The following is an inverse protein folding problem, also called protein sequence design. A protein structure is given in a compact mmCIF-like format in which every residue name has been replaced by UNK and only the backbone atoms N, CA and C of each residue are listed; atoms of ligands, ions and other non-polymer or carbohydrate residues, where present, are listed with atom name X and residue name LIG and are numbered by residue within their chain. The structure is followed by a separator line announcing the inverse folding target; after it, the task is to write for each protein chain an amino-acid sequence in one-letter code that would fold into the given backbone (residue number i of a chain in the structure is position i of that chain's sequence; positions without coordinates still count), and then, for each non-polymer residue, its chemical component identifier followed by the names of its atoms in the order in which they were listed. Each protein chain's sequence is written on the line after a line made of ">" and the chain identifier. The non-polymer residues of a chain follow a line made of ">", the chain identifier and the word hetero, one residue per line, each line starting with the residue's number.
data_IF_616573928712
#
_entry.id   IF_616573928712
#
_cell.length_a   1.000
_cell.length_b   1.000
_cell.length_c   1.000
_cell.angle_alpha   90.00
_cell.angle_beta   90.00
_cell.angle_gamma   90.00
#
_symmetry.space_group_name_H-M   'P 1'
#
loop_
_entity.id
_entity.type
_entity.pdbx_description
1 polymer ?
#
# COMPACT_ATOMS: atom_id res chain seq x y z
N UNK A 1 34.49 -14.07 -38.48
CA UNK A 1 34.12 -14.99 -37.00
C UNK A 1 33.50 -14.07 -36.36
N UNK A 2 31.84 -14.06 -36.12
CA UNK A 2 31.66 -12.82 -35.44
C UNK A 2 30.48 -13.37 -34.16
N UNK A 3 30.49 -14.19 -33.67
CA UNK A 3 30.03 -14.78 -32.65
C UNK A 3 30.91 -14.84 -31.27
N UNK A 4 30.37 -14.09 -30.78
CA UNK A 4 31.24 -14.35 -29.97
C UNK A 4 31.40 -15.71 -28.11
N UNK A 5 30.50 -16.70 -28.86
CA UNK A 5 30.96 -18.08 -28.51
C UNK A 5 30.86 -19.14 -29.22
N UNK A 6 31.36 -18.78 -30.54
CA UNK A 6 32.07 -19.30 -31.38
C UNK A 6 31.25 -20.10 -32.07
N UNK A 7 29.63 -20.47 -31.98
CA UNK A 7 28.63 -21.12 -32.72
C UNK A 7 29.00 -20.58 -34.36
N UNK A 8 28.08 -22.02 -35.02
CA UNK A 8 27.87 -21.61 -36.87
C UNK A 8 26.41 -21.45 -36.61
N UNK A 9 25.75 -20.32 -36.48
CA UNK A 9 24.82 -20.00 -37.21
C UNK A 9 23.81 -20.85 -38.21
N UNK A 10 24.49 -21.43 -39.17
CA UNK A 10 23.99 -22.32 -40.46
C UNK A 10 23.37 -23.47 -39.59
N UNK A 11 23.89 -24.25 -38.39
CA UNK A 11 23.63 -25.13 -37.89
C UNK A 11 22.31 -25.00 -36.80
N UNK A 12 21.61 -24.03 -36.83
CA UNK A 12 20.63 -23.44 -36.32
C UNK A 12 20.92 -22.98 -35.24
N UNK A 13 19.43 -22.97 -33.94
CA UNK A 13 19.77 -22.49 -32.22
C UNK A 13 20.41 -23.65 -32.16
N UNK A 14 21.64 -23.11 -30.98
CA UNK A 14 22.65 -23.88 -30.19
C UNK A 14 22.51 -23.35 -28.85
N UNK A 15 22.61 -24.23 -28.07
CA UNK A 15 22.33 -24.40 -26.79
C UNK A 15 23.72 -23.01 -26.07
N UNK A 16 24.59 -23.08 -26.61
CA UNK A 16 25.73 -22.19 -26.28
C UNK A 16 25.16 -20.52 -27.02
N UNK A 17 24.43 -20.59 -27.94
CA UNK A 17 23.82 -19.04 -28.00
C UNK A 17 23.14 -18.09 -27.01
N UNK A 18 24.26 -16.87 -26.56
CA UNK A 18 23.86 -16.14 -25.65
C UNK A 18 22.16 -15.21 -26.22
N UNK A 19 21.76 -15.32 -27.53
CA UNK A 19 21.37 -14.47 -27.62
C UNK A 19 21.29 -12.74 -28.29
N UNK A 20 22.66 -12.40 -28.48
CA UNK A 20 23.23 -11.63 -28.72
C UNK A 20 23.00 -9.99 -30.25
N UNK A 21 22.49 -11.49 -30.85
CA UNK A 21 22.24 -10.69 -32.38
C UNK A 21 23.40 -9.83 -33.28
N UNK A 22 24.35 -10.18 -32.86
CA UNK A 22 25.83 -9.81 -33.57
C UNK A 22 25.63 -10.65 -34.78
N UNK A 23 25.32 -11.91 -35.15
CA UNK A 23 25.12 -12.54 -36.27
C UNK A 23 24.32 -11.95 -37.50
N UNK A 24 23.33 -11.16 -36.66
CA UNK A 24 22.17 -10.35 -37.39
C UNK A 24 22.98 -9.15 -38.22
N UNK A 25 22.99 -8.04 -37.27
CA UNK A 25 23.85 -7.61 -37.21
C UNK A 25 25.23 -7.37 -38.38
N UNK A 26 26.02 -8.30 -38.23
CA UNK A 26 27.28 -8.87 -39.11
C UNK A 26 26.63 -8.98 -41.11
N UNK A 27 25.48 -10.32 -40.83
CA UNK A 27 24.80 -10.77 -41.73
C UNK A 27 24.19 -9.40 -42.71
N UNK A 28 23.28 -8.71 -42.00
CA UNK A 28 22.17 -7.37 -42.47
C UNK A 28 23.70 -6.07 -43.12
N UNK A 29 24.82 -6.03 -42.40
CA UNK A 29 25.72 -5.33 -43.23
C UNK A 29 26.24 -5.75 -44.32
N UNK A 30 26.70 -7.13 -44.44
CA UNK A 30 27.00 -7.78 -45.84
C UNK A 30 25.84 -7.99 -47.08
N UNK A 31 24.60 -8.28 -45.96
CA UNK A 31 23.28 -7.93 -47.50
C UNK A 31 23.12 -6.91 -48.30
N UNK A 32 23.35 -5.97 -47.16
CA UNK A 32 23.37 -4.27 -47.77
C UNK A 32 24.45 -4.34 -48.60
N UNK A 33 25.67 -4.60 -48.62
CA UNK A 33 26.96 -4.41 -49.54
C UNK A 33 26.51 -5.16 -50.37
N UNK A 34 26.34 -6.07 -51.02
CA UNK A 34 25.50 -7.14 -51.92
C UNK A 34 24.18 -6.72 -52.68
N UNK A 35 23.41 -5.64 -51.88
CA UNK A 35 22.09 -5.72 -52.90
C UNK A 35 21.15 -6.52 -52.31
N UNK A 36 21.48 -7.27 -51.54
CA UNK A 36 20.02 -8.62 -51.05
C UNK A 36 19.39 -7.64 -49.85
N UNK A 37 17.92 -8.36 -49.22
CA UNK A 37 17.31 -7.99 -48.51
C UNK A 37 17.79 -8.50 -47.18
N UNK A 38 17.78 -7.39 -46.57
CA UNK A 38 18.09 -7.64 -45.09
C UNK A 38 17.21 -8.91 -44.24
N UNK A 39 17.82 -9.54 -43.43
CA UNK A 39 17.19 -10.39 -42.52
C UNK A 39 16.70 -11.63 -42.64
N UNK A 40 18.22 -12.31 -43.37
CA UNK A 40 18.55 -13.54 -43.68
C UNK A 40 18.56 -14.34 -41.84
N UNK A 41 19.69 -13.78 -41.53
CA UNK A 41 19.89 -13.96 -40.14
C UNK A 41 18.30 -13.32 -39.15
N UNK A 42 17.50 -13.75 -38.81
CA UNK A 42 16.24 -13.10 -37.54
C UNK A 42 16.17 -14.01 -36.65
N UNK A 43 15.29 -13.25 -35.43
CA UNK A 43 14.33 -14.33 -34.54
C UNK A 43 13.46 -14.48 -34.96
N UNK A 44 13.02 -15.78 -35.09
CA UNK A 44 11.47 -16.03 -35.76
C UNK A 44 10.72 -17.08 -34.98
N UNK A 45 9.73 -18.01 -35.03
CA UNK A 45 8.96 -18.36 -34.41
C UNK A 45 9.31 -20.26 -35.02
N UNK A 46 9.35 -20.99 -34.49
CA UNK A 46 9.09 -22.73 -35.07
C UNK A 46 8.51 -22.22 -35.96
N UNK A 47 7.15 -22.04 -36.00
CA UNK A 47 5.93 -22.14 -36.50
C UNK A 47 6.00 -21.03 -37.67
N UNK A 48 6.80 -19.91 -37.52
CA UNK A 48 6.84 -19.24 -38.83
C UNK A 48 7.98 -19.96 -39.62
N UNK A 49 8.80 -20.68 -39.39
CA UNK A 49 9.68 -20.78 -40.07
C UNK A 49 9.23 -22.22 -40.67
N UNK A 50 8.21 -23.38 -40.40
CA UNK A 50 7.57 -24.11 -41.04
C UNK A 50 6.35 -23.98 -41.43
N UNK A 51 6.38 -22.71 -41.75
CA UNK A 51 4.93 -21.66 -42.93
C UNK A 51 3.73 -22.03 -42.12
N UNK A 52 3.51 -22.31 -40.93
CA UNK A 52 2.54 -22.40 -39.99
C UNK A 52 1.79 -20.51 -39.81
N UNK A 53 0.24 -20.71 -39.58
CA UNK A 53 -0.17 -19.31 -39.07
C UNK A 53 -0.26 -19.34 -37.81
N UNK A 54 0.85 -17.97 -37.44
CA UNK A 54 0.82 -17.25 -35.69
C UNK A 54 -0.09 -17.03 -35.47
N UNK A 55 -1.00 -17.25 -34.60
CA UNK A 55 -2.25 -17.08 -33.91
C UNK A 55 -1.44 -15.92 -32.65
N UNK A 56 -1.80 -15.01 -31.99
CA UNK A 56 -1.20 -14.06 -31.46
C UNK A 56 -2.05 -14.25 -30.26
N UNK A 57 -3.83 -14.37 -30.66
CA UNK A 57 -4.55 -14.43 -29.71
C UNK A 57 -4.95 -15.97 -29.35
N UNK A 58 -4.67 -16.13 -28.75
CA UNK A 58 -4.71 -17.95 -28.00
C UNK A 58 -5.57 -17.89 -26.74
N UNK A 59 -6.48 -18.78 -26.77
CA UNK A 59 -7.67 -18.77 -25.25
C UNK A 59 -6.33 -18.41 -24.16
N UNK A 60 -5.34 -18.72 -23.69
CA UNK A 60 -4.51 -18.88 -22.89
C UNK A 60 -3.89 -17.29 -22.75
N UNK A 61 -3.54 -16.82 -23.56
CA UNK A 61 -3.08 -15.23 -23.92
C UNK A 61 -3.99 -14.52 -23.03
N UNK A 62 -5.53 -15.10 -23.66
CA UNK A 62 -6.69 -13.96 -23.59
C UNK A 62 -6.99 -14.46 -21.88
N UNK A 63 -7.20 -15.53 -21.42
CA UNK A 63 -7.32 -15.79 -19.89
C UNK A 63 -6.18 -14.93 -19.02
N UNK A 64 -4.75 -14.98 -19.29
CA UNK A 64 -4.17 -14.30 -18.53
C UNK A 64 -3.89 -13.06 -18.24
N UNK A 65 -4.25 -12.52 -19.63
CA UNK A 65 -4.40 -11.37 -19.99
C UNK A 65 -5.62 -10.50 -18.93
N UNK A 66 -6.69 -11.29 -19.17
CA UNK A 66 -7.96 -11.07 -18.19
C UNK A 66 -7.40 -11.12 -16.82
N UNK A 67 -6.98 -12.00 -16.32
CA UNK A 67 -6.35 -12.12 -14.95
C UNK A 67 -5.46 -11.00 -14.37
N UNK A 68 -4.19 -10.32 -15.11
CA UNK A 68 -3.61 -9.48 -14.86
C UNK A 68 -3.65 -8.13 -15.07
N UNK A 69 -5.14 -8.11 -16.02
CA UNK A 69 -5.48 -6.73 -16.26
C UNK A 69 -6.78 -6.40 -14.70
N UNK A 70 -7.38 -7.57 -14.46
CA UNK A 70 -8.15 -7.70 -13.23
C UNK A 70 -7.14 -7.45 -11.62
N UNK A 71 -5.92 -8.09 -11.89
CA UNK A 71 -4.94 -7.51 -11.02
C UNK A 71 -4.93 -6.28 -10.57
N UNK A 72 -4.35 -5.41 -11.87
CA UNK A 72 -3.81 -4.52 -11.92
C UNK A 72 -4.80 -2.61 -11.82
N UNK A 73 -6.03 -3.60 -12.21
CA UNK A 73 -7.33 -2.71 -11.79
C UNK A 73 -7.79 -2.78 -9.70
N UNK A 74 -7.22 -3.95 -9.52
CA UNK A 74 -7.65 -4.14 -7.71
C UNK A 74 -6.30 -3.44 -7.37
N UNK A 75 -5.18 -3.79 -7.73
CA UNK A 75 -4.03 -2.84 -7.07
C UNK A 75 -4.44 -1.21 -7.18
N UNK A 76 -4.85 -0.99 -8.04
CA UNK A 76 -4.90 0.40 -8.43
C UNK A 76 -6.08 0.88 -7.92
N UNK A 77 -6.91 0.43 -7.59
CA UNK A 77 -8.33 0.72 -6.95
C UNK A 77 -8.04 0.36 -4.89
N UNK A 78 -6.74 -0.42 -5.03
CA UNK A 78 -6.55 -0.40 -3.52
C UNK A 78 -5.38 0.71 -3.05
N UNK A 79 -4.85 1.37 -4.09
CA UNK A 79 -3.66 2.46 -4.00
C UNK A 79 -4.85 3.56 -3.93
N UNK A 80 -5.29 4.01 -4.90
CA UNK A 80 -6.52 5.33 -4.96
C UNK A 80 -7.25 5.11 -3.71
N UNK A 81 -8.01 3.97 -2.92
CA UNK A 81 -8.72 4.18 -1.83
C UNK A 81 -8.05 4.01 -0.40
N UNK A 82 -6.87 4.24 -0.79
CA UNK A 82 -5.91 4.18 0.91
C UNK A 82 -6.38 5.26 1.62
N UNK A 83 -6.69 5.03 3.01
CA UNK A 83 -6.85 5.85 4.05
C UNK A 83 -5.92 6.73 4.80
N UNK A 84 -5.64 8.23 4.35
CA UNK A 84 -4.71 8.96 4.50
C UNK A 84 -4.66 9.00 6.38
N UNK A 85 -4.94 8.90 7.16
CA UNK A 85 -5.33 8.79 8.55
C UNK A 85 -5.17 7.05 9.56
N UNK A 86 -4.62 6.99 10.33
CA UNK A 86 -4.73 5.66 11.39
C UNK A 86 -4.41 6.62 12.19
N UNK A 87 -5.35 5.75 13.28
CA UNK A 87 -5.38 6.17 15.15
C UNK A 87 -5.13 5.04 15.55
N UNK A 88 -4.44 5.32 16.51
CA UNK A 88 -4.10 4.32 17.76
C UNK A 88 -4.20 4.41 19.24
N UNK A 89 -4.96 3.62 19.76
CA UNK A 89 -5.89 4.17 21.01
C UNK A 89 -4.69 2.93 22.21
N UNK A 90 -3.85 3.71 22.87
CA UNK A 90 -3.32 2.90 24.32
C UNK A 90 -3.51 3.13 25.52
N UNK A 91 -4.19 2.25 26.02
CA UNK A 91 -4.25 2.37 27.51
C UNK A 91 -3.03 2.62 28.40
N UNK A 92 -3.28 3.75 29.60
CA UNK A 92 -2.24 3.73 30.66
C UNK A 92 -1.88 2.20 31.19
N UNK A 93 -0.74 1.89 30.83
CA UNK A 93 -0.77 0.26 31.72
C UNK A 93 -0.22 0.59 33.33
N UNK A 94 0.14 1.59 33.77
CA UNK A 94 0.34 1.81 34.44
C UNK A 94 -0.84 1.47 36.08
N UNK A 95 -1.86 2.15 35.43
CA UNK A 95 -3.14 2.27 36.50
C UNK A 95 -4.24 2.05 35.44
N UNK A 96 -5.40 0.89 35.89
CA UNK A 96 -6.32 0.92 34.36
C UNK A 96 -7.22 2.28 35.25
N UNK A 97 -7.42 2.78 36.09
CA UNK A 97 -7.70 4.50 36.34
C UNK A 97 -7.38 4.73 37.81
N UNK A 98 -7.43 5.96 38.12
CA UNK A 98 -7.20 7.05 39.58
C UNK A 98 -8.24 7.26 39.67
N UNK A 99 -8.50 7.41 41.31
CA UNK A 99 -9.70 8.56 41.84
C UNK A 99 -8.67 9.25 42.00
N UNK A 100 -9.62 10.27 41.78
CA UNK A 100 -9.49 11.70 42.00
C UNK A 100 -10.43 12.58 43.08
N UNK A 101 -10.19 13.67 43.03
CA UNK A 101 -11.20 14.74 43.74
C UNK A 101 -11.96 15.57 42.92
N UNK A 102 -11.64 15.23 41.70
CA UNK A 102 -12.23 15.35 40.07
C UNK A 102 -13.45 13.92 39.78
N UNK A 103 -13.19 13.15 40.04
CA UNK A 103 -13.50 11.78 39.84
C UNK A 103 -12.54 10.55 39.34
N UNK A 104 -12.80 9.85 38.63
CA UNK A 104 -12.27 8.89 38.09
C UNK A 104 -11.67 8.83 36.73
N UNK A 105 -10.61 8.85 37.00
CA UNK A 105 -9.21 9.27 35.41
C UNK A 105 -8.82 8.12 34.97
N UNK A 106 -9.31 8.02 33.60
CA UNK A 106 -8.71 7.18 32.75
C UNK A 106 -7.68 7.69 31.70
N UNK A 107 -6.21 7.27 31.56
CA UNK A 107 -5.61 7.83 30.99
C UNK A 107 -5.14 7.04 29.96
N UNK A 108 -4.56 7.92 28.37
CA UNK A 108 -4.91 6.99 27.25
C UNK A 108 -3.48 7.96 26.42
N UNK A 109 -3.13 6.87 25.45
CA UNK A 109 -1.80 7.81 24.45
C UNK A 109 -2.61 7.50 23.37
N UNK A 110 -3.31 8.35 22.56
CA UNK A 110 -3.37 8.71 21.05
C UNK A 110 -2.49 8.96 20.03
N UNK A 111 -2.07 7.94 19.32
CA UNK A 111 -1.58 7.72 18.56
C UNK A 111 -1.82 8.03 16.99
N UNK A 112 -1.18 9.35 16.12
CA UNK A 112 -2.41 9.73 15.02
C UNK A 112 -1.05 9.85 13.63
N UNK A 113 -1.16 9.01 12.78
CA UNK A 113 -0.24 9.06 11.89
C UNK A 113 -0.81 9.66 10.87
N UNK A 114 -0.24 10.39 10.29
CA UNK A 114 -0.64 11.42 9.00
C UNK A 114 0.27 10.63 8.15
N UNK A 115 -0.11 10.20 6.83
CA UNK A 115 -0.14 9.59 5.75
C UNK A 115 0.11 10.13 4.61
N UNK A 116 -0.41 11.72 4.65
CA UNK A 116 -0.29 12.88 3.66
C UNK A 116 0.65 13.26 3.83
N UNK A 117 1.03 14.07 2.68
CA UNK A 117 2.41 15.14 2.18
C UNK A 117 2.31 16.16 2.77
N UNK A 118 1.29 16.42 3.53
CA UNK A 118 1.01 17.79 4.05
C UNK A 118 0.82 17.67 5.67
N UNK A 119 1.25 18.81 6.08
CA UNK A 119 0.63 19.14 7.82
C UNK A 119 -0.72 19.17 8.01
N UNK A 120 -1.59 18.16 8.72
CA UNK A 120 -2.92 18.34 8.96
C UNK A 120 -3.57 18.15 10.56
N UNK A 121 -4.42 19.31 10.63
CA UNK A 121 -5.06 19.05 11.93
C UNK A 121 -5.87 18.56 12.33
N UNK A 122 -6.22 17.62 13.19
CA UNK A 122 -7.16 16.18 13.17
C UNK A 122 -7.71 16.81 14.87
N UNK A 123 -9.41 16.77 14.89
CA UNK A 123 -10.27 17.05 15.79
C UNK A 123 -10.32 15.23 16.85
N UNK A 124 -10.21 15.55 17.83
CA UNK A 124 -10.49 13.75 18.56
C UNK A 124 -11.96 14.56 19.55
N UNK A 125 -12.53 13.57 19.00
CA UNK A 125 -14.13 13.35 19.53
C UNK A 125 -14.04 11.74 20.32
N UNK A 126 -14.90 11.99 21.54
CA UNK A 126 -15.56 10.35 21.50
C UNK A 126 -16.82 10.60 22.05
N UNK A 127 -17.10 8.99 22.13
CA UNK A 127 -18.73 8.61 22.48
C UNK A 127 -18.67 7.79 23.05
N UNK A 128 -19.45 7.61 24.25
CA UNK A 128 -19.62 6.36 25.35
C UNK A 128 -20.91 6.62 25.81
N UNK A 129 -21.35 4.98 26.32
CA UNK A 129 -22.44 5.11 27.04
C UNK A 129 -22.71 5.81 28.53
N UNK A 130 -21.79 6.29 28.74
CA UNK A 130 -21.73 6.51 30.51
C UNK A 130 -21.98 8.15 30.17
N UNK A 131 -23.01 8.51 30.88
CA UNK A 131 -22.90 10.22 31.19
C UNK A 131 -22.22 10.64 31.98
N UNK A 132 -21.71 12.23 31.53
CA UNK A 132 -20.91 12.94 32.32
C UNK A 132 -19.26 12.36 32.47
N UNK A 133 -18.45 11.91 31.22
CA UNK A 133 -17.39 11.64 30.61
C UNK A 133 -17.25 13.34 30.17
N UNK A 134 -16.18 13.73 30.72
CA UNK A 134 -15.15 14.88 30.17
C UNK A 134 -13.99 14.62 29.56
N UNK A 135 -13.26 15.72 28.81
CA UNK A 135 -11.79 15.08 28.11
C UNK A 135 -11.05 16.40 28.80
N UNK A 136 -10.19 16.59 29.26
CA UNK A 136 -9.23 17.41 30.11
C UNK A 136 -8.45 18.23 28.67
N UNK A 137 -7.90 16.87 28.08
CA UNK A 137 -6.91 18.13 26.88
C UNK A 137 -7.90 19.17 25.94
N UNK A 138 -7.17 19.18 25.06
CA UNK A 138 -7.57 20.09 23.72
C UNK A 138 -7.62 19.17 22.91
N UNK A 139 -9.01 18.97 22.02
CA UNK A 139 -9.76 18.23 21.30
C UNK A 139 -8.74 18.37 19.77
N UNK A 140 -7.73 19.31 19.99
CA UNK A 140 -7.54 19.35 18.56
C UNK A 140 -5.82 18.92 18.33
N UNK A 141 -5.17 18.29 17.62
CA UNK A 141 -3.98 18.30 17.36
C UNK A 141 -3.01 18.34 15.80
N UNK A 142 -2.41 19.00 15.81
CA UNK A 142 -1.31 19.02 14.43
C UNK A 142 -0.29 18.08 13.91
N UNK A 143 -0.25 17.29 12.71
CA UNK A 143 0.74 16.50 12.83
C UNK A 143 0.88 16.93 11.39
N UNK A 144 2.68 17.33 11.40
CA UNK A 144 3.36 16.92 10.20
C UNK A 144 3.30 16.19 9.25
N UNK A 145 3.35 16.81 7.75
CA UNK A 145 3.76 15.38 6.86
C UNK A 145 3.95 14.00 6.97
N UNK A 146 3.70 13.25 6.41
CA UNK A 146 4.38 11.85 6.43
C UNK A 146 5.17 11.47 8.15
N UNK A 147 4.42 11.88 9.29
CA UNK A 147 4.94 11.53 10.76
C UNK A 147 3.97 11.28 11.21
N UNK A 148 4.27 10.61 12.87
CA UNK A 148 2.84 10.46 13.82
C UNK A 148 2.99 11.43 15.21
N UNK A 149 2.40 11.45 15.65
CA UNK A 149 2.21 12.40 16.52
C UNK A 149 1.36 11.48 18.38
N UNK A 150 1.92 11.84 19.17
CA UNK A 150 1.25 10.81 20.19
C UNK A 150 0.67 11.42 21.14
N UNK A 151 -0.65 12.04 21.62
CA UNK A 151 -1.01 12.97 22.52
C UNK A 151 -1.78 12.28 23.58
N UNK A 152 -1.20 12.47 24.47
CA UNK A 152 -1.69 11.96 25.93
C UNK A 152 -3.07 12.81 25.97
N UNK A 153 -4.08 11.83 26.61
CA UNK A 153 -5.39 12.27 26.75
C UNK A 153 -5.80 11.77 28.00
N UNK A 154 -6.99 12.59 28.58
CA UNK A 154 -7.39 12.15 29.85
C UNK A 154 -8.75 11.89 30.02
N UNK A 155 -9.65 11.11 30.45
CA UNK A 155 -11.06 10.94 30.82
C UNK A 155 -11.33 10.82 32.11
N UNK A 156 -12.38 11.87 32.30
CA UNK A 156 -12.98 11.99 33.38
C UNK A 156 -14.23 11.59 33.82
N UNK A 157 -14.60 10.85 34.74
CA UNK A 157 -16.18 10.54 34.84
C UNK A 157 -16.33 10.86 36.52
N UNK A 158 -17.56 11.01 36.56
CA UNK A 158 -18.11 11.66 37.67
C UNK A 158 -18.07 10.46 39.39
N UNK A 159 -17.92 10.69 40.19
CA UNK A 159 -17.37 9.97 41.47
C UNK A 159 -18.41 9.05 41.51
N UNK A 160 -18.27 7.54 41.64
CA UNK A 160 -19.33 6.78 41.63
C UNK A 160 -19.41 5.89 40.07
N UNK A 161 -18.72 6.09 38.79
CA UNK A 161 -18.87 5.25 37.95
C UNK A 161 -17.84 3.96 37.82
N UNK A 162 -18.35 3.07 37.62
CA UNK A 162 -18.23 1.59 38.54
C UNK A 162 -18.09 0.48 36.98
N UNK A 163 -17.41 -0.03 37.29
CA UNK A 163 -17.08 -1.41 35.80
C UNK A 163 -16.27 -0.75 34.71
N UNK A 164 -16.79 -1.46 33.94
CA UNK A 164 -16.20 -0.95 32.61
C UNK A 164 -16.93 -0.85 31.52
N UNK A 165 -16.86 0.50 30.87
CA UNK A 165 -17.78 0.91 29.82
C UNK A 165 -17.22 0.98 27.94
N UNK A 166 -18.37 0.80 27.45
CA UNK A 166 -16.93 0.89 26.25
C UNK A 166 -17.31 2.38 25.69
N UNK A 167 -16.01 2.83 24.87
CA UNK A 167 -15.82 3.91 24.74
C UNK A 167 -15.01 3.82 22.77
N UNK A 168 -15.74 4.93 22.44
CA UNK A 168 -14.94 5.23 20.98
C UNK A 168 -14.68 6.72 20.93
N UNK A 169 -13.68 6.51 20.77
CA UNK A 169 -12.44 7.79 20.11
C UNK A 169 -13.00 8.01 18.78
N UNK A 170 -12.89 9.45 17.73
CA UNK A 170 -13.28 9.01 16.60
C UNK A 170 -12.06 10.73 16.42
N UNK A 171 -11.49 10.38 15.58
CA UNK A 171 -10.42 11.00 14.87
C UNK A 171 -11.08 11.65 13.67
N UNK A 172 -11.32 12.98 13.27
CA UNK A 172 -11.41 13.64 11.92
C UNK A 172 -10.43 15.00 11.66
N UNK A 173 -10.40 14.80 10.34
CA UNK A 173 -9.02 15.69 9.93
C UNK A 173 -10.13 17.23 9.55
N UNK A 174 -9.81 18.22 9.83
CA UNK A 174 -10.72 19.85 10.25
C UNK A 174 -10.48 19.71 8.40
N UNK A 175 -9.97 19.86 7.64
CA UNK A 175 -9.73 20.15 6.60
C UNK A 175 -10.16 19.74 5.70
N UNK A 176 -10.69 18.42 6.05
CA UNK A 176 -10.34 16.93 4.60
C UNK A 176 -11.98 16.37 5.06
N UNK A 177 -11.55 15.01 4.35
CA UNK A 177 -12.86 14.31 4.62
C UNK A 177 -12.34 13.04 5.70
N UNK A 178 -11.19 12.47 5.68
CA UNK A 178 -10.46 11.61 6.93
C UNK A 178 -11.10 11.86 7.96
N UNK A 179 -11.88 9.97 8.08
CA UNK A 179 -12.38 9.64 9.97
C UNK A 179 -11.44 8.65 9.57
N UNK A 180 -11.29 8.41 11.27
CA UNK A 180 -11.13 7.22 11.83
C UNK A 180 -12.14 6.90 13.16
N UNK A 181 -12.19 5.66 13.63
CA UNK A 181 -12.71 5.42 15.01
C UNK A 181 -12.18 3.86 15.44
N UNK A 182 -11.78 4.57 16.73
CA UNK A 182 -10.69 3.70 17.40
C UNK A 182 -11.93 3.26 18.77
N UNK A 183 -11.90 1.84 18.70
CA UNK A 183 -12.75 1.59 20.14
C UNK A 183 -11.87 1.41 21.48
N UNK A 184 -12.47 1.69 22.68
CA UNK A 184 -11.35 1.27 23.70
C UNK A 184 -12.24 1.09 25.09
N UNK A 185 -11.68 1.26 26.07
CA UNK A 185 -12.75 1.16 27.04
C UNK A 185 -12.22 2.12 28.14
N UNK A 186 -13.75 2.61 28.81
CA UNK A 186 -13.28 3.46 30.35
C UNK A 186 -13.55 1.95 31.55
N UNK A 187 -12.59 2.63 32.76
CA UNK A 187 -12.63 1.82 33.99
C UNK A 187 -12.70 2.69 35.00
N UNK A 188 -13.62 2.51 35.61
CA UNK A 188 -13.81 2.47 37.55
C UNK A 188 -13.63 1.69 38.07
N UNK A 189 -13.87 1.67 39.65
CA UNK A 189 -13.96 0.53 40.70
C UNK A 189 -15.03 -0.42 40.27
N UNK A 190 -14.61 -1.36 40.65
CA UNK A 190 -15.86 -2.72 40.94
C UNK A 190 -16.68 -2.33 41.47
#
# INVERSE_FOLDING_TARGET
>A
QVCPTGIDIRNGLQYECIACGACIDACDTVMEKVGYPKGLIRYSTQNAIDGKPSRVLRPRIVVYGTILLALMLAWAWGVTHRTPLIAEVLRDRNALFRETAAGIENGYTLKIVNKTDRAQRYRIAFSSDTDGLSMREAPTVEVAAGSVASQALTLVAPAGTRGRHPLHFEISELDGKARETVESSFFGPL
#
